data_IF_897692816327
#
_entry.id   IF_897692816327
#
_cell.length_a   1.000
_cell.length_b   1.000
_cell.length_c   1.000
_cell.angle_alpha   90.00
_cell.angle_beta   90.00
_cell.angle_gamma   90.00
#
_symmetry.space_group_name_H-M   'P 1'
#
loop_
_entity.id
_entity.type
_entity.pdbx_description
1 polymer ?
#
# COMPACT_ATOMS: atom_id res chain seq x y z
N UNK A 1 23.63 -20.33 -26.91
CA UNK A 1 21.66 -19.91 -26.43
C UNK A 1 22.53 -19.17 -25.03
N UNK A 2 22.10 -17.67 -24.91
CA UNK A 2 22.40 -16.60 -23.94
C UNK A 2 21.66 -17.58 -22.70
N UNK A 3 22.02 -17.74 -21.64
CA UNK A 3 22.00 -17.62 -20.23
C UNK A 3 22.15 -16.50 -19.63
N UNK A 4 20.06 -15.85 -19.78
CA UNK A 4 20.28 -14.44 -18.75
C UNK A 4 19.10 -14.98 -17.91
N UNK A 5 19.05 -15.89 -16.89
CA UNK A 5 18.04 -15.94 -15.73
C UNK A 5 18.57 -14.61 -15.52
N UNK A 6 17.42 -13.96 -15.08
CA UNK A 6 17.49 -12.50 -13.98
C UNK A 6 17.63 -13.07 -12.91
N UNK A 7 18.91 -12.93 -12.17
CA UNK A 7 18.83 -13.18 -10.95
C UNK A 7 18.73 -11.24 -10.60
N UNK A 8 17.48 -10.66 -10.97
CA UNK A 8 17.46 -9.57 -10.23
C UNK A 8 17.24 -9.56 -8.37
N UNK A 9 18.01 -9.31 -7.65
CA UNK A 9 17.93 -9.95 -6.52
C UNK A 9 16.57 -9.13 -5.89
N UNK A 10 16.07 -9.75 -5.00
CA UNK A 10 15.13 -9.50 -4.18
C UNK A 10 14.86 -8.28 -4.08
N UNK A 11 15.45 -7.45 -3.50
CA UNK A 11 15.29 -5.96 -3.67
C UNK A 11 15.46 -5.02 -5.06
N UNK A 12 16.19 -5.53 -5.78
CA UNK A 12 15.94 -4.83 -7.36
C UNK A 12 14.34 -5.15 -7.26
N UNK A 13 13.41 -6.15 -7.36
CA UNK A 13 12.20 -6.69 -7.60
C UNK A 13 11.58 -5.20 -6.64
N UNK A 14 11.76 -5.15 -5.72
CA UNK A 14 10.91 -4.96 -4.81
C UNK A 14 10.81 -3.40 -5.13
N UNK A 15 12.12 -3.04 -5.28
CA UNK A 15 12.39 -1.59 -5.72
C UNK A 15 11.69 -1.02 -7.03
N UNK A 16 11.91 -1.43 -7.77
CA UNK A 16 11.66 -1.34 -9.08
C UNK A 16 9.77 -1.55 -8.65
N UNK A 17 8.90 -2.34 -8.42
CA UNK A 17 7.49 -2.49 -8.20
C UNK A 17 7.57 -1.35 -7.24
N UNK A 18 7.87 -0.43 -6.28
CA UNK A 18 8.09 0.66 -5.70
C UNK A 18 8.19 1.73 -6.27
N UNK A 19 8.89 1.53 -7.50
CA UNK A 19 9.33 3.02 -8.60
C UNK A 19 7.67 2.55 -9.89
N UNK A 20 7.40 1.64 -9.64
CA UNK A 20 6.09 1.66 -10.44
C UNK A 20 4.58 2.43 -9.71
N UNK A 21 5.07 1.33 -8.75
CA UNK A 21 3.40 2.25 -8.28
C UNK A 21 3.46 4.18 -8.03
N UNK A 22 5.06 4.50 -7.42
CA UNK A 22 4.88 5.97 -7.47
C UNK A 22 4.68 6.56 -9.03
N UNK A 23 4.81 5.54 -9.89
CA UNK A 23 4.77 6.26 -11.48
C UNK A 23 3.08 5.72 -11.81
N UNK A 24 2.57 5.45 -11.21
CA UNK A 24 0.94 4.80 -11.24
C UNK A 24 1.35 3.85 -12.60
N UNK A 25 2.24 3.19 -12.72
CA UNK A 25 2.62 1.87 -13.88
C UNK A 25 1.71 0.96 -12.91
N UNK A 26 1.17 0.07 -14.12
CA UNK A 26 1.03 -1.37 -13.64
C UNK A 26 2.31 -2.35 -13.52
N UNK A 27 1.81 -2.88 -12.43
CA UNK A 27 3.29 -4.28 -12.09
C UNK A 27 2.41 -5.81 -12.83
N UNK A 28 3.74 -6.15 -13.33
CA UNK A 28 3.44 -7.52 -13.77
C UNK A 28 3.92 -8.10 -13.47
N UNK A 29 3.27 -9.51 -12.17
CA UNK A 29 3.63 -10.48 -11.49
C UNK A 29 3.88 -11.46 -12.12
N UNK A 30 3.52 -12.02 -13.60
CA UNK A 30 3.65 -12.83 -14.48
C UNK A 30 4.68 -12.97 -14.71
N UNK A 31 5.65 -11.73 -15.39
CA UNK A 31 7.21 -11.73 -15.70
C UNK A 31 8.33 -11.58 -14.61
N UNK A 32 7.49 -10.96 -13.29
CA UNK A 32 8.73 -11.04 -11.85
C UNK A 32 7.52 -12.06 -10.95
N UNK A 33 8.01 -13.18 -11.06
CA UNK A 33 7.26 -14.01 -9.70
C UNK A 33 7.76 -13.47 -8.39
N UNK A 34 6.64 -13.25 -7.63
CA UNK A 34 6.87 -12.64 -6.15
C UNK A 34 7.19 -13.87 -5.48
N UNK A 35 7.46 -14.15 -4.12
CA UNK A 35 7.21 -14.77 -2.73
C UNK A 35 6.95 -14.04 -1.94
N UNK A 36 7.32 -15.17 -0.67
CA UNK A 36 6.93 -14.44 0.32
C UNK A 36 7.78 -13.45 1.26
N UNK A 37 9.07 -14.01 0.90
CA UNK A 37 10.46 -12.71 1.18
C UNK A 37 10.20 -11.77 0.45
N UNK A 38 9.60 -11.52 -0.62
CA UNK A 38 9.18 -10.28 -1.52
C UNK A 38 8.06 -9.70 -0.42
N UNK A 39 6.85 -10.01 -0.16
CA UNK A 39 6.29 -9.32 0.54
C UNK A 39 6.90 -8.99 2.04
N UNK A 40 7.31 -10.11 2.87
CA UNK A 40 8.03 -9.44 3.79
C UNK A 40 8.77 -8.59 3.79
N UNK A 41 9.63 -8.46 3.01
CA UNK A 41 10.61 -6.88 2.46
C UNK A 41 9.53 -5.69 2.11
N UNK A 42 8.44 -5.99 1.08
CA UNK A 42 8.04 -4.91 0.97
C UNK A 42 7.25 -4.09 2.25
N UNK A 43 6.92 -5.18 3.04
CA UNK A 43 5.92 -5.04 4.95
C UNK A 43 6.78 -4.12 5.42
N UNK A 44 8.00 -4.41 5.90
CA UNK A 44 9.58 -4.27 6.66
C UNK A 44 9.77 -2.82 5.91
N UNK A 45 9.49 -2.17 4.51
CA UNK A 45 10.32 -0.95 4.00
C UNK A 45 9.25 -0.14 4.25
N UNK A 46 7.39 -0.57 3.97
CA UNK A 46 6.25 0.37 4.07
C UNK A 46 6.32 0.95 5.71
N UNK A 47 6.25 -0.11 6.69
CA UNK A 47 6.25 0.09 8.11
C UNK A 47 7.35 0.69 8.29
N UNK A 48 8.97 0.99 8.00
CA UNK A 48 9.96 1.81 7.98
C UNK A 48 9.55 3.23 7.82
N UNK A 49 8.97 3.29 6.25
CA UNK A 49 8.71 4.41 6.19
C UNK A 49 7.65 5.42 6.90
N UNK A 50 6.71 4.51 6.96
CA UNK A 50 4.99 5.20 8.11
C UNK A 50 5.89 5.54 9.00
N UNK A 51 6.46 4.56 10.16
CA UNK A 51 7.44 5.12 11.38
C UNK A 51 8.29 6.67 11.05
N UNK A 52 9.09 6.08 9.85
CA UNK A 52 10.05 7.50 9.79
C UNK A 52 8.68 9.02 9.48
N UNK A 53 8.07 8.72 8.40
CA UNK A 53 7.02 10.15 8.47
C UNK A 53 5.85 10.64 9.85
N UNK A 54 5.97 9.56 10.59
CA UNK A 54 5.41 9.45 12.09
C UNK A 54 6.20 10.60 12.92
N UNK A 55 7.85 10.05 12.97
CA UNK A 55 8.65 10.49 13.93
C UNK A 55 8.44 12.13 13.10
N UNK A 56 8.84 12.80 11.86
CA UNK A 56 9.24 13.89 10.73
C UNK A 56 7.61 14.79 11.45
N UNK A 57 6.35 14.17 11.48
CA UNK A 57 5.65 14.54 11.64
C UNK A 57 5.80 15.31 13.96
N UNK A 58 5.62 14.17 14.18
CA UNK A 58 5.88 14.87 15.79
C UNK A 58 6.96 15.81 15.91
N UNK A 59 8.01 15.90 15.47
CA UNK A 59 9.17 16.91 14.94
C UNK A 59 8.48 18.24 15.12
N UNK A 60 7.37 18.03 13.92
CA UNK A 60 7.47 19.18 12.69
C UNK A 60 6.06 20.05 14.02
N UNK A 61 5.65 19.12 14.46
CA UNK A 61 4.33 19.44 15.55
C UNK A 61 4.79 19.50 17.12
N UNK A 62 6.35 19.84 17.74
CA UNK A 62 6.71 20.30 18.59
C UNK A 62 6.51 19.50 19.77
N UNK A 63 6.11 18.35 19.42
CA UNK A 63 5.40 17.17 20.55
C UNK A 63 6.93 16.22 20.92
N UNK A 64 7.68 17.30 21.91
CA UNK A 64 9.08 16.26 22.09
C UNK A 64 8.80 15.32 22.78
N UNK A 65 7.86 15.60 23.57
CA UNK A 65 7.54 14.76 24.87
C UNK A 65 6.66 13.35 24.28
N UNK A 66 6.21 13.41 23.45
CA UNK A 66 5.33 12.21 22.71
C UNK A 66 6.68 11.74 21.71
N UNK A 67 7.66 12.33 20.96
CA UNK A 67 8.52 12.25 20.20
C UNK A 67 9.23 11.17 21.12
N UNK A 68 9.73 11.46 22.42
CA UNK A 68 10.50 10.45 23.13
C UNK A 68 9.75 9.37 23.54
N UNK A 69 8.72 9.32 23.69
CA UNK A 69 7.64 8.06 24.23
C UNK A 69 7.71 7.01 22.86
N UNK A 70 7.56 7.34 21.76
CA UNK A 70 7.54 6.77 20.55
C UNK A 70 8.54 6.10 19.86
N UNK A 71 9.88 6.90 19.98
CA UNK A 71 11.34 6.26 19.92
C UNK A 71 11.66 5.38 21.01
N UNK A 72 10.85 5.37 22.12
CA UNK A 72 11.51 5.01 23.32
C UNK A 72 10.12 3.30 23.42
N UNK A 73 8.89 3.27 22.82
CA UNK A 73 8.07 2.59 22.71
C UNK A 73 7.17 2.79 21.58
N UNK A 74 8.04 1.74 20.46
CA UNK A 74 6.90 2.37 19.25
C UNK A 74 5.81 1.07 18.96
N UNK A 75 4.84 0.63 20.11
CA UNK A 75 3.83 -0.09 20.36
C UNK A 75 3.09 0.24 19.27
N UNK A 76 2.46 1.48 19.57
CA UNK A 76 1.39 1.56 18.82
C UNK A 76 1.66 2.00 17.20
N UNK A 77 2.91 2.27 16.65
CA UNK A 77 3.03 2.25 15.27
C UNK A 77 3.50 1.12 14.72
N UNK A 78 4.00 0.28 15.69
CA UNK A 78 4.08 -1.59 15.63
C UNK A 78 2.35 -2.63 15.00
N UNK A 79 1.61 -1.68 16.31
CA UNK A 79 0.14 -2.14 15.96
C UNK A 79 -0.37 -1.52 14.44
N UNK A 80 -0.55 -0.52 14.39
CA UNK A 80 -0.35 -0.09 12.46
C UNK A 80 0.12 -0.74 11.51
N UNK A 81 1.35 -1.30 11.80
CA UNK A 81 1.62 -1.90 10.47
C UNK A 81 1.43 -3.39 10.57
N UNK A 82 1.33 -3.71 11.71
CA UNK A 82 0.17 -5.50 11.66
C UNK A 82 -0.41 -4.95 11.67
N UNK A 83 -1.54 -4.03 11.34
CA UNK A 83 -3.05 -3.75 11.00
C UNK A 83 -2.96 -3.46 9.65
N UNK A 84 -1.98 -2.58 9.03
CA UNK A 84 -1.47 -2.46 7.34
C UNK A 84 -1.49 -4.18 7.11
N UNK A 85 -0.61 -4.50 7.50
CA UNK A 85 -0.38 -5.90 6.72
C UNK A 85 -1.72 -7.34 7.04
N UNK A 86 -2.73 -7.37 8.16
CA UNK A 86 -2.84 -7.79 8.04
C UNK A 86 -4.78 -7.43 7.30
N UNK A 87 -4.66 -6.18 6.62
CA UNK A 87 -5.83 -5.55 6.10
C UNK A 87 -5.50 -6.18 4.70
N UNK A 88 -4.01 -6.08 4.29
CA UNK A 88 -3.64 -6.29 2.97
C UNK A 88 -3.78 -7.60 2.72
N UNK A 89 -3.35 -8.95 3.70
CA UNK A 89 -4.15 -9.96 3.37
C UNK A 89 -5.94 -10.12 3.17
N UNK A 90 -6.86 -9.35 3.99
CA UNK A 90 -7.83 -9.06 3.86
C UNK A 90 -8.46 -9.10 2.64
N UNK A 91 -7.43 -7.39 2.22
CA UNK A 91 -7.85 -6.83 0.78
C UNK A 91 -7.57 -8.15 -0.36
N UNK A 92 -6.49 -8.51 -0.49
CA UNK A 92 -6.14 -9.37 -1.17
C UNK A 92 -6.72 -10.36 -1.25
N UNK A 93 -7.26 -11.27 0.10
CA UNK A 93 -8.63 -12.09 0.04
C UNK A 93 -9.60 -11.98 -0.98
N UNK A 94 -10.41 -10.87 -0.61
CA UNK A 94 -11.62 -10.47 -0.85
C UNK A 94 -11.57 -9.95 -2.57
N UNK A 95 -10.13 -9.42 -3.19
CA UNK A 95 -9.67 -9.14 -4.74
C UNK A 95 -9.85 -10.88 -5.37
N UNK A 96 -9.29 -11.61 -4.47
CA UNK A 96 -9.11 -13.18 -5.04
C UNK A 96 -10.37 -14.28 -5.11
N UNK A 97 -11.38 -12.86 -4.76
CA UNK A 97 -12.81 -13.81 -4.43
C UNK A 97 -13.39 -13.20 -5.77
N UNK A 98 -13.00 -11.91 -6.33
CA UNK A 98 -13.91 -11.36 -7.34
C UNK A 98 -13.05 -12.30 -8.83
N UNK A 99 -11.20 -12.01 -8.43
CA UNK A 99 -10.95 -12.46 -9.41
C UNK A 99 -10.79 -14.15 -9.53
N UNK A 100 -11.26 -15.10 -8.76
CA UNK A 100 -11.18 -16.21 -9.02
C UNK A 100 -9.93 -16.97 -8.69
N UNK A 101 -8.98 -16.21 -7.88
CA UNK A 101 -8.02 -16.65 -8.09
C UNK A 101 -7.16 -15.95 -6.46
N UNK A 102 -7.14 -17.23 -5.72
CA UNK A 102 -6.47 -16.77 -4.58
C UNK A 102 -4.73 -17.08 -4.50
N UNK A 103 -4.18 -15.77 -4.71
CA UNK A 103 -2.71 -15.68 -4.27
C UNK A 103 -2.49 -15.00 -3.47
N UNK A 104 -1.02 -14.84 -3.59
CA UNK A 104 -0.21 -13.91 -2.67
C UNK A 104 0.12 -12.66 -3.36
N UNK A 105 -0.27 -12.92 -4.79
CA UNK A 105 0.39 -11.65 -5.48
C UNK A 105 -0.83 -10.67 -5.49
N UNK A 106 -2.18 -10.86 -4.87
CA UNK A 106 -3.26 -9.96 -4.98
C UNK A 106 -2.87 -9.37 -3.42
N UNK A 107 -2.50 -9.73 -2.47
CA UNK A 107 -2.32 -9.42 -1.23
C UNK A 107 -0.72 -8.52 -1.13
N UNK A 108 -0.05 -8.72 -2.04
CA UNK A 108 0.86 -8.25 -2.45
C UNK A 108 0.63 -6.70 -3.09
N UNK A 109 -0.25 -6.90 -3.87
CA UNK A 109 -0.16 -5.42 -4.86
C UNK A 109 -1.06 -4.87 -3.73
N UNK A 110 -2.03 -5.11 -3.30
CA UNK A 110 -2.61 -4.85 -2.16
C UNK A 110 -1.52 -3.73 -1.08
N UNK A 111 -0.61 -4.39 -0.57
CA UNK A 111 0.46 -3.89 0.24
C UNK A 111 0.72 -2.77 -0.80
N UNK A 112 1.41 -2.97 -1.67
CA UNK A 112 2.15 -1.99 -2.52
C UNK A 112 1.41 -0.70 -3.01
N UNK A 113 -0.04 -0.89 -2.86
CA UNK A 113 -0.79 0.38 -3.00
C UNK A 113 -1.12 0.72 -1.76
N UNK A 114 -0.38 0.58 -0.60
CA UNK A 114 -0.77 1.21 0.42
C UNK A 114 0.91 2.23 0.98
N UNK A 115 1.94 1.91 -0.23
CA UNK A 115 2.80 2.48 0.04
C UNK A 115 2.67 3.96 -0.71
N UNK A 116 1.77 4.78 -0.72
CA UNK A 116 1.35 6.34 -0.58
C UNK A 116 0.80 6.49 0.36
N UNK A 117 1.11 5.78 1.61
CA UNK A 117 0.73 6.44 3.24
C UNK A 117 1.53 7.66 3.64
N UNK A 118 3.12 7.05 3.33
CA UNK A 118 4.06 7.75 4.55
C UNK A 118 3.92 9.56 3.16
N UNK A 119 3.52 9.33 2.26
CA UNK A 119 3.59 10.56 1.83
C UNK A 119 2.41 11.57 1.86
N UNK A 120 1.15 10.94 2.06
CA UNK A 120 0.26 11.37 2.57
C UNK A 120 0.12 11.77 4.05
N UNK A 121 1.04 11.55 4.76
CA UNK A 121 1.29 12.08 6.56
C UNK A 121 2.16 12.91 5.92
N UNK A 122 3.32 12.94 5.25
CA UNK A 122 3.97 14.24 5.31
C UNK A 122 3.34 15.40 4.61
N UNK A 123 2.73 15.43 3.28
CA UNK A 123 1.73 16.55 3.04
C UNK A 123 0.89 17.01 3.64
N UNK A 124 0.38 16.06 4.37
CA UNK A 124 -0.92 16.81 5.40
C UNK A 124 -0.46 17.31 6.74
N UNK A 125 1.06 17.39 7.19
CA UNK A 125 1.63 18.01 7.83
C UNK A 125 1.37 19.72 7.28
N UNK A 126 1.52 19.61 5.78
CA UNK A 126 2.12 20.99 5.35
C UNK A 126 0.47 21.39 4.92
N UNK A 127 -0.15 20.99 4.92
CA UNK A 127 -1.92 21.08 4.64
C UNK A 127 -3.16 20.51 5.15
N UNK A 128 -2.77 20.90 6.34
CA UNK A 128 -3.84 20.49 7.54
C UNK A 128 -5.06 20.50 6.94
N UNK A 129 -5.82 21.60 6.80
CA UNK A 129 -7.23 22.13 6.33
C UNK A 129 -7.67 20.87 5.08
N UNK A 130 -6.56 20.58 3.99
CA UNK A 130 -6.95 19.99 3.30
C UNK A 130 -6.43 18.50 3.51
N UNK A 131 -6.12 17.88 4.52
CA UNK A 131 -5.75 16.47 4.83
C UNK A 131 -6.86 15.26 4.24
N UNK A 132 -8.36 15.68 4.43
CA UNK A 132 -9.21 14.69 4.26
C UNK A 132 -9.41 14.70 2.24
N UNK A 133 -8.93 15.69 1.50
CA UNK A 133 -9.15 15.80 0.24
C UNK A 133 -7.60 14.93 -0.21
N UNK A 134 -6.85 15.30 0.45
CA UNK A 134 -5.05 14.14 0.31
C UNK A 134 -5.15 13.18 0.18
N UNK A 135 -6.32 12.52 1.24
CA UNK A 135 -6.95 11.37 1.61
C UNK A 135 -7.78 10.79 0.71
N UNK A 136 -8.57 11.53 -0.12
CA UNK A 136 -9.29 10.65 -0.69
C UNK A 136 -8.16 10.35 -2.23
N UNK A 137 -7.52 11.60 -2.71
CA UNK A 137 -6.93 11.77 -4.03
C UNK A 137 -6.08 10.34 -3.58
N UNK A 138 -5.28 10.04 -2.53
CA UNK A 138 -4.23 9.37 -3.00
C UNK A 138 -4.80 7.85 -2.38
N UNK A 139 -6.38 7.63 -1.68
CA UNK A 139 -7.19 6.41 -2.43
C UNK A 139 -7.46 6.59 -3.88
N UNK A 140 -7.81 7.01 -4.57
CA UNK A 140 -8.42 6.84 -5.33
C UNK A 140 -6.97 6.86 -6.61
N UNK A 141 -5.32 7.24 -6.71
CA UNK A 141 -4.21 6.91 -6.75
C UNK A 141 -4.05 5.38 -6.55
N UNK A 142 -3.92 4.87 -5.25
CA UNK A 142 -4.01 3.64 -4.97
C UNK A 142 -4.96 2.06 -5.67
N UNK A 143 -5.98 3.12 -5.55
CA UNK A 143 -7.21 1.98 -6.52
C UNK A 143 -6.87 2.20 -7.68
N UNK A 144 -6.49 3.03 -8.39
CA UNK A 144 -6.18 3.38 -9.98
C UNK A 144 -5.03 2.24 -10.25
N UNK A 145 -3.57 2.44 -9.58
CA UNK A 145 -2.58 1.49 -9.22
C UNK A 145 -3.12 0.04 -9.17
N UNK A 146 -3.88 -0.13 -7.83
CA UNK A 146 -3.67 -2.03 -7.35
C UNK A 146 -5.23 -2.45 -8.75
N UNK A 147 -5.83 -1.69 -9.42
CA UNK A 147 -6.80 -2.51 -10.57
C UNK A 147 -6.25 -2.19 -11.72
N UNK A 148 -4.92 -1.13 -12.06
CA UNK A 148 -4.34 -1.74 -13.56
C UNK A 148 -3.44 -2.72 -13.13
N UNK A 149 -2.64 -2.83 -12.20
CA UNK A 149 -1.85 -4.06 -11.78
C UNK A 149 -3.14 -5.50 -11.98
N UNK A 150 -3.73 -5.45 -10.88
CA UNK A 150 -4.71 -7.25 -11.04
C UNK A 150 -5.02 -7.18 -12.32
N UNK A 151 -5.75 -6.32 -13.46
CA UNK A 151 -6.32 -6.45 -14.69
C UNK A 151 -5.48 -6.56 -15.72
N UNK A 152 -4.23 -6.03 -15.80
CA UNK A 152 -3.69 -5.79 -17.02
C UNK A 152 -3.47 -7.17 -17.92
N UNK A 153 -3.75 -8.41 -17.45
CA UNK A 153 -3.57 -9.61 -18.74
C UNK A 153 -5.34 -10.37 -18.38
N UNK A 154 -6.28 -9.68 -17.43
CA UNK A 154 -7.48 -10.35 -17.27
C UNK A 154 -8.52 -9.80 -18.21
N UNK A 155 -9.25 -10.92 -18.68
CA UNK A 155 -10.63 -9.96 -19.40
C UNK A 155 -11.50 -10.52 -18.37
N UNK A 156 -12.64 -9.33 -18.10
CA UNK A 156 -14.03 -9.69 -17.65
C UNK A 156 -15.01 -10.36 -18.72
N UNK A 157 -15.62 -11.64 -17.88
CA UNK A 157 -16.37 -12.15 -18.68
C UNK A 157 -17.50 -11.04 -19.12
N UNK A 158 -18.24 -10.20 -18.18
CA UNK A 158 -19.05 -9.07 -18.28
C UNK A 158 -18.72 -7.91 -17.78
N UNK A 159 -19.76 -6.62 -18.45
CA UNK A 159 -19.17 -5.29 -17.99
C UNK A 159 -20.16 -5.61 -16.72
N UNK A 160 -20.96 -5.74 -16.45
CA UNK A 160 -21.19 -5.70 -15.19
C UNK A 160 -20.06 -6.06 -13.85
N UNK A 161 -19.59 -6.66 -13.96
CA UNK A 161 -18.53 -7.98 -13.11
C UNK A 161 -17.30 -6.96 -12.95
N UNK A 162 -17.05 -6.06 -14.22
CA UNK A 162 -16.12 -5.00 -14.04
C UNK A 162 -16.39 -3.92 -13.05
N UNK A 163 -17.54 -3.48 -13.21
CA UNK A 163 -18.26 -2.65 -12.88
C UNK A 163 -18.14 -2.30 -10.90
N UNK A 164 -18.92 -3.85 -10.40
CA UNK A 164 -19.16 -4.43 -9.20
C UNK A 164 -17.69 -4.32 -8.63
N UNK A 165 -16.23 -5.03 -9.59
CA UNK A 165 -15.01 -4.54 -8.77
C UNK A 165 -14.61 -3.67 -9.19
N UNK A 166 -14.76 -2.66 -9.35
CA UNK A 166 -14.34 -1.13 -9.36
C UNK A 166 -14.99 -0.48 -8.09
N UNK A 167 -16.67 -1.07 -7.72
CA UNK A 167 -16.81 -0.29 -7.02
C UNK A 167 -16.40 -0.51 -5.82
N UNK A 168 -16.23 -1.98 -5.51
CA UNK A 168 -15.91 -2.54 -4.31
C UNK A 168 -14.40 -2.11 -3.67
N UNK A 169 -13.60 -2.37 -5.01
CA UNK A 169 -12.65 -2.11 -5.16
C UNK A 169 -12.32 -0.72 -4.52
N UNK A 170 -13.03 -0.18 -4.55
CA UNK A 170 -12.76 1.57 -4.50
C UNK A 170 -13.21 1.41 -3.09
N UNK A 171 -14.25 1.44 -2.70
CA UNK A 171 -14.82 1.08 -1.29
C UNK A 171 -13.90 0.54 -0.47
N UNK A 172 -13.06 -0.59 -0.78
CA UNK A 172 -11.76 -0.82 0.25
C UNK A 172 -10.78 0.18 0.03
N UNK A 173 -10.23 0.25 -0.93
CA UNK A 173 -9.29 1.22 -0.89
C UNK A 173 -9.77 2.82 0.08
N UNK A 174 -10.42 3.35 -1.04
CA UNK A 174 -10.81 4.97 0.18
C UNK A 174 -11.20 4.45 1.15
N UNK A 175 -12.12 4.14 1.73
CA UNK A 175 -12.88 3.84 3.08
C UNK A 175 -12.36 2.78 4.05
N UNK A 176 -11.49 1.73 3.73
CA UNK A 176 -11.03 0.95 4.77
C UNK A 176 -9.40 1.75 4.84
N UNK A 177 -8.71 1.96 3.98
CA UNK A 177 -7.37 1.89 4.42
C UNK A 177 -7.24 3.77 4.56
N UNK A 178 -7.79 4.36 3.57
CA UNK A 178 -7.46 5.92 3.45
C UNK A 178 -8.07 6.94 4.59
N UNK A 179 -9.46 6.35 4.89
CA UNK A 179 -9.89 7.13 5.94
C UNK A 179 -10.54 6.46 7.13
N UNK A 180 -9.97 5.17 7.62
CA UNK A 180 -9.78 4.62 9.13
C UNK A 180 -8.06 5.02 9.38
N UNK A 181 -6.97 4.80 8.34
CA UNK A 181 -5.55 5.55 8.43
C UNK A 181 -5.61 6.55 9.72
N UNK A 182 -6.25 8.02 9.09
CA UNK A 182 -6.23 9.59 10.13
C UNK A 182 -6.38 8.61 11.56
N UNK A 183 -7.37 7.79 12.08
CA UNK A 183 -7.88 7.57 12.72
C UNK A 183 -7.00 7.04 14.30
N UNK A 184 -5.41 6.71 13.54
CA UNK A 184 -4.65 5.41 14.12
C UNK A 184 -3.75 6.57 14.21
N UNK A 185 -2.96 7.63 13.47
CA UNK A 185 -2.14 8.26 13.63
C UNK A 185 -2.38 9.69 13.57
N UNK A 186 -3.31 10.08 12.81
CA UNK A 186 -3.32 11.83 13.13
C UNK A 186 -4.12 12.49 14.30
N UNK A 187 -5.01 11.60 14.88
CA UNK A 187 -5.22 12.23 16.26
C UNK A 187 -4.11 12.32 17.28
#
# INVERSE_FOLDING_TARGET
MPNNVNNKGYFACVKHHIYCMWLLRPVDLSETPINILHFLLLAFLNTCLIFCAHLIRLICSVNLFKLALNIVSPLYILFGCVFMIVLSMVGGWVYGIFLDEMSLSNSYLVMLSTGYMPYVMLITIIFVDLSGIISICAGIAAEYFLRSSLLKHRAFESKIDKIYFVVVSMLLNVGAYWFIYPLFFVS
#
